data_IF_398464954698
#
_entry.id   IF_398464954698
#
_cell.length_a   1.000
_cell.length_b   1.000
_cell.length_c   1.000
_cell.angle_alpha   90.00
_cell.angle_beta   90.00
_cell.angle_gamma   90.00
#
_symmetry.space_group_name_H-M   'P 1'
#
loop_
_entity.id
_entity.type
_entity.pdbx_description
1 polymer ?
#
# COMPACT_ATOMS: atom_id res chain seq x y z
N UNK A 1 -5.80 16.19 -37.27
CA UNK A 1 -6.45 16.24 -36.14
C UNK A 1 -5.51 15.16 -35.05
N UNK A 2 -4.83 14.91 -34.42
CA UNK A 2 -4.75 13.59 -33.41
C UNK A 2 -4.88 14.58 -32.60
N UNK A 3 -6.43 13.44 -31.48
CA UNK A 3 -6.49 14.17 -30.35
C UNK A 3 -5.19 14.15 -29.62
N UNK A 4 -5.00 15.15 -28.26
CA UNK A 4 -3.82 15.23 -27.66
C UNK A 4 -4.35 14.05 -26.51
N UNK A 5 -3.56 12.83 -26.82
CA UNK A 5 -3.10 11.82 -25.78
C UNK A 5 -2.38 13.07 -24.76
N UNK A 6 -3.36 13.49 -23.68
CA UNK A 6 -2.61 13.39 -22.43
C UNK A 6 -2.80 12.93 -21.51
N UNK A 7 -1.49 11.92 -21.31
CA UNK A 7 -1.38 11.17 -19.94
C UNK A 7 -1.76 11.86 -18.90
N UNK A 8 -1.94 13.17 -18.88
CA UNK A 8 -2.25 13.68 -17.60
C UNK A 8 -3.36 13.79 -16.69
N UNK A 9 -4.37 13.44 -17.11
CA UNK A 9 -5.73 12.84 -16.79
C UNK A 9 -6.10 11.76 -15.62
N UNK A 10 -5.35 10.66 -15.30
CA UNK A 10 -5.08 9.93 -14.33
C UNK A 10 -4.03 10.69 -13.17
N UNK A 11 -5.09 11.15 -12.34
CA UNK A 11 -4.00 11.13 -11.12
C UNK A 11 -4.32 9.94 -10.42
N UNK A 12 -2.65 10.19 -10.77
CA UNK A 12 -2.30 8.42 -10.33
C UNK A 12 -1.76 8.65 -8.68
N UNK A 13 -3.00 7.57 -8.26
CA UNK A 13 -3.16 8.00 -6.65
C UNK A 13 -1.41 6.96 -6.53
N UNK A 14 -0.96 7.92 -5.25
CA UNK A 14 0.68 7.73 -5.18
C UNK A 14 0.56 7.16 -3.81
N UNK A 15 1.62 6.84 -3.51
CA UNK A 15 2.23 6.23 -1.87
C UNK A 15 1.86 7.50 -1.03
N UNK A 16 2.46 8.43 -1.13
CA UNK A 16 2.17 9.33 -0.61
C UNK A 16 1.15 10.05 -0.28
N UNK A 17 0.08 10.17 -1.48
CA UNK A 17 -1.86 10.37 -1.42
C UNK A 17 -1.86 9.51 -0.43
N UNK A 18 -1.93 8.05 -0.26
CA UNK A 18 -2.41 6.86 0.61
C UNK A 18 -1.84 7.29 2.11
N UNK A 19 -0.83 7.87 2.03
CA UNK A 19 -0.09 8.25 3.26
C UNK A 19 -0.49 9.33 3.92
N UNK A 20 -1.24 10.36 3.53
CA UNK A 20 -1.45 11.20 3.78
C UNK A 20 -2.89 11.09 4.39
N UNK A 21 -3.93 10.61 3.41
CA UNK A 21 -5.03 9.66 3.87
C UNK A 21 -5.28 8.55 4.94
N UNK A 22 -4.39 7.84 5.74
CA UNK A 22 -3.88 6.91 5.66
C UNK A 22 -4.46 6.41 7.75
N UNK A 23 -4.44 7.87 8.38
CA UNK A 23 -4.76 8.27 9.45
C UNK A 23 -6.16 8.68 9.41
N UNK A 24 -7.20 8.68 8.33
CA UNK A 24 -8.42 8.97 8.46
C UNK A 24 -9.20 7.74 7.72
N UNK A 25 -8.45 6.70 7.27
CA UNK A 25 -9.26 5.72 6.26
C UNK A 25 -9.18 4.47 7.14
N UNK A 26 -10.40 4.41 6.93
CA UNK A 26 -10.75 2.55 7.71
C UNK A 26 -9.92 1.43 7.34
N UNK A 27 -10.21 0.38 8.19
CA UNK A 27 -9.69 -0.87 7.79
C UNK A 27 -9.84 -1.17 5.91
N UNK A 28 -11.12 -0.73 5.76
CA UNK A 28 -11.72 -1.56 4.71
C UNK A 28 -11.11 -0.96 3.46
N UNK A 29 -11.10 0.92 3.67
CA UNK A 29 -10.32 1.76 2.54
C UNK A 29 -9.11 1.70 2.75
N UNK A 30 -8.38 1.07 3.70
CA UNK A 30 -6.65 1.32 3.79
C UNK A 30 -5.95 0.25 2.61
N UNK A 31 -7.03 -1.34 2.76
CA UNK A 31 -6.85 -2.28 1.96
C UNK A 31 -7.00 -1.91 0.78
N UNK A 32 -8.21 -0.92 0.27
CA UNK A 32 -8.65 -1.04 -1.05
C UNK A 32 -7.29 0.30 -1.82
N UNK A 33 -7.00 0.95 -1.05
CA UNK A 33 -5.91 2.42 -1.21
C UNK A 33 -4.50 1.57 -1.55
N UNK A 34 -4.44 0.87 -0.70
CA UNK A 34 -2.89 -0.02 -1.00
C UNK A 34 -3.27 -0.73 -2.16
N UNK A 35 -4.32 -1.65 -2.27
CA UNK A 35 -4.53 -2.70 -3.90
C UNK A 35 -4.57 -1.39 -5.10
N UNK A 36 -4.50 -0.07 -5.15
CA UNK A 36 -4.66 0.89 -5.99
C UNK A 36 -3.23 1.00 -6.58
N UNK A 37 -2.47 0.98 -5.50
CA UNK A 37 -1.02 0.94 -5.65
C UNK A 37 0.16 0.38 -6.90
N UNK A 38 0.85 1.11 -7.40
CA UNK A 38 1.65 0.19 -8.08
C UNK A 38 2.58 -0.88 -7.39
N UNK A 39 2.34 -2.05 -7.83
CA UNK A 39 3.32 -2.78 -6.90
C UNK A 39 4.83 -2.58 -5.79
N UNK A 40 5.51 -1.43 -6.77
CA UNK A 40 6.49 -1.01 -6.15
C UNK A 40 6.41 -0.07 -5.27
N UNK A 41 5.02 0.62 -5.66
CA UNK A 41 5.44 1.78 -4.54
C UNK A 41 4.14 1.50 -3.15
N UNK A 42 3.59 0.24 -3.51
CA UNK A 42 2.97 -0.56 -2.15
C UNK A 42 4.08 -1.22 -1.60
N UNK A 43 5.62 -1.85 -2.06
CA UNK A 43 6.51 -2.28 -1.21
C UNK A 43 7.11 -1.23 -0.68
N UNK A 44 7.36 -0.20 -1.32
CA UNK A 44 7.97 0.73 -0.66
C UNK A 44 6.91 1.63 0.87
N UNK A 45 5.55 2.11 0.39
CA UNK A 45 4.69 1.85 1.06
C UNK A 45 5.12 1.41 2.37
N UNK A 46 4.57 -0.09 1.89
CA UNK A 46 4.32 -0.85 3.19
C UNK A 46 5.87 -1.01 4.33
N UNK A 47 6.84 -0.67 4.11
CA UNK A 47 8.02 -1.20 4.82
C UNK A 47 8.05 0.60 5.43
N UNK A 48 7.28 1.40 5.02
CA UNK A 48 7.21 2.58 5.44
C UNK A 48 6.26 2.76 6.93
N UNK A 49 5.39 1.68 6.76
CA UNK A 49 4.50 1.71 7.39
C UNK A 49 4.95 1.15 9.04
N UNK A 50 4.37 2.35 10.31
CA UNK A 50 4.54 1.34 11.67
C UNK A 50 4.59 0.12 11.50
N UNK A 51 5.29 -0.88 12.53
CA UNK A 51 4.72 -1.83 12.67
C UNK A 51 3.18 -2.71 13.02
N UNK A 52 2.37 -1.75 13.87
CA UNK A 52 1.43 -1.61 14.10
C UNK A 52 -0.17 -1.80 12.83
N UNK A 53 0.73 -1.13 11.92
CA UNK A 53 -0.03 -0.55 10.92
C UNK A 53 0.27 -1.71 10.06
N UNK A 54 1.48 -2.12 9.97
CA UNK A 54 1.90 -3.34 8.75
C UNK A 54 1.01 -4.56 8.96
N UNK A 55 0.76 -4.47 10.37
CA UNK A 55 0.28 -6.36 11.03
C UNK A 55 -1.17 -6.04 10.58
N UNK A 56 -1.63 -4.64 10.97
CA UNK A 56 -3.46 -4.72 10.48
C UNK A 56 -3.69 -4.56 9.30
N UNK A 57 -2.61 -3.82 8.43
CA UNK A 57 -3.02 -4.12 6.91
C UNK A 57 -2.37 -6.03 6.46
N UNK A 58 -1.49 -6.40 6.59
CA UNK A 58 -1.47 -8.15 6.68
C UNK A 58 -2.87 -8.57 7.18
N UNK A 59 -3.33 -8.53 8.87
CA UNK A 59 -4.33 -8.93 9.45
C UNK A 59 -5.62 -8.74 8.11
N UNK A 60 -5.71 -7.76 7.60
CA UNK A 60 -7.21 -7.41 6.39
C UNK A 60 -6.87 -8.12 5.24
N UNK A 61 -5.25 -8.45 4.56
CA UNK A 61 -4.96 -8.59 3.37
C UNK A 61 -5.80 -10.12 3.62
N UNK A 62 -5.91 -10.96 2.03
CA UNK A 62 -6.02 -11.86 1.71
C UNK A 62 -4.91 -12.94 2.11
N UNK A 63 -5.50 -14.30 2.41
CA UNK A 63 -4.21 -15.36 3.25
C UNK A 63 -3.25 -15.41 1.99
N UNK A 64 -3.18 -15.87 0.87
CA UNK A 64 -2.24 -15.48 -0.63
C UNK A 64 -1.27 -14.82 -0.37
N UNK A 65 -1.84 -13.33 -0.39
CA UNK A 65 -0.69 -12.34 -0.59
C UNK A 65 0.08 -12.36 0.86
N UNK A 66 -0.12 -12.04 1.84
CA UNK A 66 -0.14 -12.38 3.25
C UNK A 66 1.18 -12.63 3.42
N UNK A 67 1.86 -14.03 2.83
CA UNK A 67 3.40 -14.66 3.06
C UNK A 67 3.98 -13.49 1.54
N UNK A 68 3.94 -13.27 0.98
CA UNK A 68 4.69 -12.00 -0.18
C UNK A 68 4.96 -11.32 0.74
N UNK A 69 4.12 -10.27 1.13
CA UNK A 69 4.46 -9.27 2.48
C UNK A 69 5.01 -9.19 3.37
N UNK A 70 4.86 -10.04 4.27
CA UNK A 70 5.94 -10.84 5.12
C UNK A 70 6.94 -11.12 4.83
N UNK A 71 7.46 -12.21 3.65
CA UNK A 71 8.64 -12.07 3.23
C UNK A 71 9.70 -10.83 2.40
N UNK A 72 9.03 -10.03 2.27
CA UNK A 72 9.78 -8.55 2.12
C UNK A 72 10.46 -8.19 3.27
N UNK A 73 9.39 -8.06 4.90
CA UNK A 73 9.93 -7.50 5.69
C UNK A 73 11.53 -7.69 6.05
N UNK A 74 11.91 -6.98 6.75
CA UNK A 74 13.25 -6.72 7.52
C UNK A 74 13.10 -8.18 8.47
N UNK A 75 14.20 -8.86 8.86
CA UNK A 75 13.77 -10.09 9.84
C UNK A 75 13.55 -9.60 11.04
N UNK A 76 13.63 -8.07 11.44
CA UNK A 76 13.63 -7.59 12.93
C UNK A 76 11.90 -6.83 12.95
N UNK A 77 11.63 -6.18 12.23
CA UNK A 77 10.08 -5.99 11.62
C UNK A 77 9.33 -7.32 11.89
N UNK A 78 9.81 -8.01 10.78
CA UNK A 78 9.06 -9.54 10.61
C UNK A 78 8.87 -10.28 12.23
N UNK A 79 9.68 -9.68 13.13
CA UNK A 79 9.13 -10.44 14.43
C UNK A 79 9.01 -10.01 15.44
N UNK A 80 8.35 -8.11 15.21
CA UNK A 80 7.77 -7.18 15.47
C UNK A 80 6.26 -7.22 15.23
N UNK A 81 5.95 -8.13 14.50
CA UNK A 81 4.27 -8.49 14.24
C UNK A 81 4.06 -9.35 14.62
#
# INVERSE_FOLDING_TARGET
MNPPSDPKLKEQFTAEDLHELWPALSREERVLGFNLLPRLEAEEFFLDLASHDEAELLADLPAGERRSWMRLLPPDDAADL
#
